data_IF_101327241899
#
_entry.id   IF_101327241899
#
_cell.length_a   1.000
_cell.length_b   1.000
_cell.length_c   1.000
_cell.angle_alpha   90.00
_cell.angle_beta   90.00
_cell.angle_gamma   90.00
#
_symmetry.space_group_name_H-M   'P 1'
#
loop_
_entity.id
_entity.type
_entity.pdbx_description
1 polymer ?
#
# COMPACT_ATOMS: atom_id res chain seq x y z
N UNK A 1 7.50 -11.98 14.69
CA UNK A 1 7.62 -10.59 14.18
C UNK A 1 7.36 -10.67 12.69
N UNK A 2 6.91 -10.00 11.91
CA UNK A 2 6.45 -9.92 10.93
C UNK A 2 7.23 -9.50 10.12
N UNK A 3 7.32 -10.36 8.72
CA UNK A 3 7.96 -9.82 7.61
C UNK A 3 7.17 -8.97 6.55
N UNK A 4 7.75 -7.70 6.31
CA UNK A 4 5.94 -6.95 5.78
C UNK A 4 6.82 -6.67 4.33
N UNK A 5 6.12 -7.03 3.47
CA UNK A 5 6.70 -6.15 2.10
C UNK A 5 6.23 -4.85 2.14
N UNK A 6 6.87 -3.66 1.38
CA UNK A 6 6.31 -3.05 1.16
C UNK A 6 6.14 -2.10 -0.22
N UNK A 7 5.12 -1.93 -0.97
CA UNK A 7 5.14 -1.41 -2.01
C UNK A 7 4.57 0.05 -2.13
N UNK A 8 5.40 0.85 -2.84
CA UNK A 8 5.01 2.45 -2.93
C UNK A 8 5.17 2.87 -4.46
N UNK A 9 3.98 3.36 -4.30
CA UNK A 9 3.68 4.18 -5.83
C UNK A 9 4.07 5.39 -5.67
N UNK A 10 4.58 6.10 -6.65
CA UNK A 10 5.58 7.20 -6.89
C UNK A 10 4.60 8.29 -7.27
N UNK A 11 3.69 8.01 -7.81
CA UNK A 11 3.20 9.13 -8.54
C UNK A 11 2.65 10.37 -7.10
N UNK A 12 2.62 11.72 -7.27
CA UNK A 12 2.51 12.45 -6.28
C UNK A 12 3.18 11.96 -4.92
N UNK A 13 4.90 11.78 -5.01
CA UNK A 13 5.74 11.86 -4.66
C UNK A 13 5.88 12.30 -3.28
N UNK A 14 5.78 13.96 -3.31
CA UNK A 14 5.54 14.89 -2.35
C UNK A 14 4.08 14.81 -0.86
N UNK A 15 3.21 13.41 -1.57
CA UNK A 15 2.50 13.05 -0.32
C UNK A 15 2.61 11.43 -0.54
N UNK A 16 3.26 10.30 -0.86
CA UNK A 16 3.77 9.25 -1.40
C UNK A 16 4.98 8.91 -0.33
N UNK A 17 5.53 10.14 -0.51
CA UNK A 17 7.36 9.64 0.22
C UNK A 17 6.74 9.40 1.76
N UNK A 18 6.13 10.69 1.95
CA UNK A 18 5.93 10.86 3.61
C UNK A 18 4.95 9.43 4.31
N UNK A 19 4.16 9.12 3.35
CA UNK A 19 3.18 8.04 3.76
C UNK A 19 4.24 6.32 3.64
N UNK A 20 4.96 6.24 2.65
CA UNK A 20 5.70 5.10 2.90
C UNK A 20 6.89 5.71 4.09
N UNK A 21 7.21 6.65 5.03
CA UNK A 21 7.96 7.26 5.61
C UNK A 21 7.18 6.92 6.97
N UNK A 22 5.91 7.38 6.80
CA UNK A 22 4.33 6.62 7.54
C UNK A 22 4.89 5.27 8.12
N UNK A 23 4.84 4.41 6.92
CA UNK A 23 4.53 3.06 6.84
C UNK A 23 5.60 2.22 7.64
N UNK A 24 7.09 3.24 7.41
CA UNK A 24 7.98 2.06 7.76
C UNK A 24 8.17 2.52 9.73
N UNK A 25 7.73 3.91 10.06
CA UNK A 25 7.54 3.95 11.11
C UNK A 25 6.69 2.68 12.00
N UNK A 26 5.56 3.24 11.36
CA UNK A 26 4.07 1.62 11.99
C UNK A 26 4.95 0.68 12.07
N UNK A 27 5.64 0.08 11.21
CA UNK A 27 5.97 -1.16 11.12
C UNK A 27 7.20 -1.11 12.39
N UNK A 28 8.14 -0.37 12.70
CA UNK A 28 9.24 -0.65 13.61
C UNK A 28 8.54 -0.08 14.96
N UNK A 29 7.71 0.61 14.99
CA UNK A 29 6.71 0.89 16.57
C UNK A 29 5.92 -0.58 16.98
N UNK A 30 5.79 -1.41 15.67
CA UNK A 30 4.83 -3.07 15.91
C UNK A 30 6.42 -4.43 16.01
N UNK A 31 7.49 -3.61 15.81
CA UNK A 31 8.20 -4.82 15.75
C UNK A 31 8.47 -5.35 14.83
N UNK A 32 8.05 -5.16 13.69
CA UNK A 32 7.73 -5.71 12.41
C UNK A 32 9.27 -5.16 11.72
N UNK A 33 9.76 -6.03 10.58
CA UNK A 33 10.58 -6.00 9.47
C UNK A 33 10.31 -5.72 8.11
N UNK A 34 9.94 -4.29 7.69
CA UNK A 34 10.10 -4.21 5.78
C UNK A 34 11.32 -4.91 5.55
N UNK A 35 10.72 -6.28 4.73
CA UNK A 35 11.75 -7.27 4.45
C UNK A 35 12.30 -7.07 3.03
N UNK A 36 11.53 -6.58 2.38
CA UNK A 36 11.66 -5.62 1.14
C UNK A 36 10.86 -4.36 0.91
N UNK A 37 11.35 -3.79 -0.03
CA UNK A 37 10.25 -2.46 -0.48
C UNK A 37 10.52 -2.45 -2.31
N UNK A 38 9.53 -2.21 -2.94
CA UNK A 38 9.29 -1.85 -4.21
C UNK A 38 8.63 -0.99 -4.46
N UNK A 39 9.16 0.00 -5.52
CA UNK A 39 8.46 1.36 -6.07
C UNK A 39 8.03 0.83 -7.36
N UNK A 40 7.32 1.31 -7.37
CA UNK A 40 6.47 1.18 -8.91
C UNK A 40 5.93 2.97 -9.26
N UNK A 41 5.61 3.07 -10.65
CA UNK A 41 5.97 4.29 -11.49
C UNK A 41 4.23 5.48 -10.88
N UNK A 42 3.10 4.09 -10.71
CA UNK A 42 1.49 4.48 -9.91
C UNK A 42 1.04 3.69 -9.16
N UNK A 43 -0.26 3.90 -8.96
CA UNK A 43 -1.03 3.14 -7.76
C UNK A 43 -1.80 1.99 -8.62
N UNK A 44 -1.70 2.56 -10.38
CA UNK A 44 -1.99 1.10 -11.01
C UNK A 44 -1.21 0.20 -11.05
N UNK A 45 0.17 0.71 -11.36
CA UNK A 45 0.90 -0.27 -11.51
C UNK A 45 1.41 -1.37 -10.24
N UNK A 46 0.70 -1.49 -8.56
CA UNK A 46 1.02 -1.59 -7.74
C UNK A 46 0.47 -2.75 -7.41
N UNK A 47 -0.75 -3.56 -8.33
CA UNK A 47 -0.78 -4.74 -7.95
C UNK A 47 0.09 -5.83 -8.46
N UNK A 48 1.11 -5.91 -9.49
CA UNK A 48 2.20 -6.55 -9.99
C UNK A 48 3.38 -6.66 -9.01
N UNK A 49 3.84 -5.90 -8.41
CA UNK A 49 4.76 -5.69 -7.44
C UNK A 49 3.99 -6.34 -5.99
N UNK A 50 2.50 -6.17 -5.33
CA UNK A 50 2.28 -6.73 -4.23
C UNK A 50 2.34 -8.28 -4.63
N UNK A 51 1.77 -9.02 -5.66
CA UNK A 51 2.00 -10.29 -6.48
C UNK A 51 3.21 -10.67 -6.14
N UNK A 52 4.01 -10.20 -6.47
CA UNK A 52 5.56 -10.48 -6.05
C UNK A 52 6.12 -10.36 -4.84
N UNK A 53 5.59 -9.61 -4.13
CA UNK A 53 5.99 -9.94 -2.77
C UNK A 53 5.74 -10.82 -2.00
N UNK A 54 4.46 -11.09 -2.32
CA UNK A 54 2.86 -12.33 -1.64
C UNK A 54 3.07 -13.84 -2.00
N UNK A 55 4.24 -13.75 -3.12
CA UNK A 55 4.49 -15.31 -3.68
C UNK A 55 6.26 -15.17 -2.72
N UNK A 56 6.67 -14.60 -2.26
CA UNK A 56 7.61 -15.08 -1.44
C UNK A 56 7.43 -15.56 -0.03
N UNK A 57 8.61 -16.68 0.40
CA UNK A 57 7.95 -17.33 1.44
C UNK A 57 8.59 -16.55 2.58
N UNK A 58 8.85 -15.75 2.49
CA UNK A 58 10.22 -14.58 3.60
C UNK A 58 8.55 -13.09 3.63
N UNK A 59 7.88 -13.19 2.90
CA UNK A 59 7.16 -12.53 3.45
C UNK A 59 5.89 -12.48 4.10
N UNK A 60 5.63 -12.60 5.17
CA UNK A 60 4.00 -12.65 6.01
C UNK A 60 2.71 -11.77 5.61
N UNK A 61 3.14 -10.44 5.22
CA UNK A 61 2.11 -9.47 4.79
C UNK A 61 2.50 -8.38 3.74
N UNK A 62 1.59 -7.61 2.24
CA UNK A 62 2.43 -6.79 2.05
C UNK A 62 1.60 -5.73 2.19
N UNK A 63 2.10 -4.07 2.41
CA UNK A 63 1.23 -3.19 2.81
C UNK A 63 1.58 -2.50 1.01
N UNK A 64 -0.02 -1.54 0.53
CA UNK A 64 0.92 -0.63 -0.59
C UNK A 64 0.69 0.49 0.11
N UNK A 65 1.32 1.47 -0.25
CA UNK A 65 0.94 2.82 -0.71
C UNK A 65 1.26 3.80 -1.54
N UNK A 66 0.90 4.86 -2.09
CA UNK A 66 0.46 5.79 -2.61
C UNK A 66 -1.11 6.52 -2.63
N UNK A 67 -1.11 7.80 -3.73
CA UNK A 67 -2.00 8.27 -3.77
C UNK A 67 -2.44 8.76 -5.33
N UNK A 68 -3.81 9.32 -5.34
CA UNK A 68 -4.22 9.62 -5.91
C UNK A 68 -5.44 10.84 -6.23
N UNK A 69 -5.16 11.29 -6.80
CA UNK A 69 -5.11 13.04 -7.21
C UNK A 69 -6.39 12.96 -7.81
N UNK A 70 -7.65 14.20 -8.19
CA UNK A 70 -8.41 14.39 -9.04
C UNK A 70 -8.25 14.86 -10.07
N UNK A 71 -8.22 14.94 -11.14
CA UNK A 71 -8.01 15.19 -12.90
C UNK A 71 -9.33 16.05 -12.86
N UNK A 72 -9.27 16.30 -14.48
CA UNK A 72 -10.23 17.08 -14.82
C UNK A 72 -11.40 15.61 -15.28
N UNK A 73 -10.79 14.47 -15.61
CA UNK A 73 -11.80 13.22 -15.94
C UNK A 73 -11.67 12.49 -15.04
N UNK A 74 -12.56 11.12 -15.94
CA UNK A 74 -13.18 10.19 -14.53
C UNK A 74 -11.52 9.04 -14.55
N UNK A 75 -10.25 9.54 -14.73
CA UNK A 75 -9.38 8.02 -15.34
C UNK A 75 -8.74 8.06 -13.68
N UNK A 76 -8.91 9.10 -12.11
CA UNK A 76 -8.66 8.81 -11.00
C UNK A 76 -9.30 7.31 -10.13
N UNK A 77 -10.95 7.70 -11.05
CA UNK A 77 -12.15 6.78 -10.26
C UNK A 77 -11.41 5.11 -11.18
N UNK A 78 -11.26 5.09 -12.09
CA UNK A 78 -10.88 4.03 -13.25
C UNK A 78 -9.66 3.70 -12.37
N UNK A 79 -8.72 4.31 -12.15
CA UNK A 79 -7.46 3.75 -11.39
C UNK A 79 -7.80 2.91 -9.93
N UNK A 80 -8.20 3.84 -9.09
CA UNK A 80 -8.38 3.44 -7.90
C UNK A 80 -9.49 2.25 -7.72
N UNK A 81 -9.82 1.61 -8.52
CA UNK A 81 -11.01 0.48 -8.61
C UNK A 81 -10.49 -0.50 -8.79
N UNK A 82 -9.65 -0.17 -10.14
CA UNK A 82 -9.28 -1.21 -10.41
C UNK A 82 -7.78 -1.95 -9.82
N UNK A 83 -7.24 -0.73 -8.81
CA UNK A 83 -6.17 -1.27 -8.04
C UNK A 83 -6.51 -1.78 -7.10
N UNK A 84 -7.61 -1.43 -6.53
CA UNK A 84 -8.39 -1.69 -5.16
C UNK A 84 -8.47 -3.09 -5.30
N UNK A 85 -9.73 -3.48 -6.63
CA UNK A 85 -9.96 -4.76 -7.01
C UNK A 85 -9.13 -5.98 -7.00
N UNK A 86 -7.88 -5.35 -7.97
CA UNK A 86 -7.02 -6.50 -8.05
C UNK A 86 -5.97 -6.62 -7.02
N UNK A 87 -5.46 -5.81 -5.86
CA UNK A 87 -5.12 -6.02 -4.56
C UNK A 87 -5.94 -7.06 -3.86
N UNK A 88 -7.05 -7.14 -3.33
CA UNK A 88 -8.04 -7.89 -3.17
C UNK A 88 -7.67 -9.14 -3.75
N UNK A 89 -8.03 -9.30 -5.37
CA UNK A 89 -7.61 -10.38 -5.95
C UNK A 89 -6.40 -11.14 -5.40
N UNK A 90 -4.84 -10.64 -5.24
CA UNK A 90 -4.10 -10.90 -5.06
C UNK A 90 -3.90 -11.78 -3.77
N UNK A 91 -4.47 -10.90 -2.28
CA UNK A 91 -4.49 -11.60 -0.81
C UNK A 91 -5.49 -12.59 -0.84
N UNK A 92 -6.26 -12.75 -1.70
CA UNK A 92 -6.86 -13.93 -1.26
C UNK A 92 -6.87 -15.37 -2.48
N UNK A 93 -5.74 -14.91 -3.84
CA UNK A 93 -5.40 -15.72 -4.67
C UNK A 93 -4.13 -16.51 -3.90
N UNK A 94 -3.51 -15.56 -2.77
CA UNK A 94 -2.24 -15.97 -2.59
C UNK A 94 -2.03 -16.45 -1.05
N UNK A 95 -3.05 -16.01 -0.77
CA UNK A 95 -3.76 -16.46 0.81
C UNK A 95 -2.42 -15.14 1.40
N UNK A 96 -2.10 -14.29 1.42
CA UNK A 96 -1.45 -13.16 2.21
C UNK A 96 -1.95 -12.28 2.33
N UNK A 97 -1.60 -11.58 3.46
CA UNK A 97 -2.52 -10.32 3.72
C UNK A 97 -1.92 -9.09 2.48
N UNK A 98 -2.62 -8.25 1.39
CA UNK A 98 -2.41 -7.42 1.48
C UNK A 98 -3.36 -6.29 1.47
N UNK A 99 -2.64 -5.20 2.14
CA UNK A 99 -3.32 -3.74 1.94
C UNK A 99 -3.58 -2.81 1.06
N UNK A 100 -4.57 -1.79 1.51
CA UNK A 100 -5.30 -1.01 0.84
C UNK A 100 -4.67 0.27 1.21
N UNK A 101 -3.41 1.17 1.11
CA UNK A 101 -2.82 2.31 1.78
C UNK A 101 -2.49 3.45 0.39
N UNK A 102 -3.32 3.01 -0.46
CA UNK A 102 -3.69 4.04 -1.24
C UNK A 102 -4.89 5.34 -0.91
N UNK A 103 -4.17 6.37 -0.64
CA UNK A 103 -5.59 7.88 -0.98
C UNK A 103 -6.00 7.94 -2.13
N UNK A 104 -7.61 8.59 -2.20
CA UNK A 104 -7.92 8.97 -3.41
C UNK A 104 -8.83 7.92 -3.53
N UNK A 105 -9.52 7.84 -4.93
CA UNK A 105 -9.97 9.21 -5.52
C UNK A 105 -10.58 10.41 -5.29
N UNK A 106 -11.26 11.54 -5.66
CA UNK A 106 -12.12 12.40 -5.22
C UNK A 106 -11.37 13.46 -4.13
N UNK A 107 -10.41 13.90 -4.63
CA UNK A 107 -9.42 14.51 -3.28
C UNK A 107 -8.47 15.46 -3.73
N UNK A 108 -8.01 16.63 -3.45
CA UNK A 108 -7.03 17.83 -4.04
C UNK A 108 -5.28 17.07 -3.80
N UNK A 109 -4.75 17.87 -4.30
CA UNK A 109 -3.31 17.38 -3.47
C UNK A 109 -3.06 18.45 -2.31
N UNK A 110 -3.98 18.78 -1.68
CA UNK A 110 -3.89 19.74 -0.77
C UNK A 110 -4.29 18.62 0.44
N UNK A 111 -5.48 17.75 0.06
CA UNK A 111 -6.32 17.11 1.10
C UNK A 111 -6.15 15.86 1.14
N UNK A 112 -4.60 15.40 0.00
CA UNK A 112 -4.20 14.33 -0.32
C UNK A 112 -2.95 14.05 0.84
N UNK A 113 -2.34 15.74 1.44
CA UNK A 113 -0.82 15.56 2.24
C UNK A 113 -1.80 15.48 3.95
N UNK A 114 -2.61 15.96 3.81
CA UNK A 114 -3.68 15.69 5.22
C UNK A 114 -3.80 14.00 5.42
N UNK A 115 -3.92 13.01 4.33
CA UNK A 115 -4.14 11.95 4.58
C UNK A 115 -2.79 10.84 4.95
N UNK A 116 -1.64 11.41 4.71
CA UNK A 116 0.03 10.90 5.28
C UNK A 116 -0.28 9.42 5.85
N UNK A 117 -1.06 9.62 7.31
CA UNK A 117 -1.47 8.53 8.16
C UNK A 117 -1.67 7.33 7.24
N UNK A 118 -2.48 7.23 5.97
CA UNK A 118 -2.96 6.07 5.32
C UNK A 118 -1.53 5.31 4.89
N UNK A 119 -0.60 5.54 5.06
CA UNK A 119 0.61 4.69 5.30
C UNK A 119 0.32 3.72 6.40
N UNK A 120 1.02 4.42 7.68
CA UNK A 120 0.81 3.86 8.30
C UNK A 120 -0.43 2.71 9.43
N UNK A 121 -1.47 3.60 8.75
CA UNK A 121 -2.99 2.46 8.66
C UNK A 121 -2.69 1.30 8.02
N UNK A 122 -2.23 1.38 6.83
CA UNK A 122 -1.98 0.21 5.93
C UNK A 122 -0.69 -0.43 6.42
N UNK A 123 0.10 -0.47 6.87
CA UNK A 123 1.42 -1.13 7.58
C UNK A 123 0.51 -1.61 8.83
N UNK A 124 0.00 -0.91 9.79
CA UNK A 124 -0.32 -1.48 10.94
C UNK A 124 -1.56 -2.72 10.68
N UNK A 125 -2.48 -2.75 9.62
CA UNK A 125 -3.33 -3.29 9.62
C UNK A 125 -2.98 -4.88 8.68
N UNK A 126 -1.83 -4.23 7.88
CA UNK A 126 -1.02 -5.73 7.55
C UNK A 126 -0.25 -6.55 8.23
N UNK A 127 0.19 -6.14 9.60
CA UNK A 127 1.14 -6.86 10.65
C UNK A 127 -0.27 -7.42 11.04
N UNK A 128 -1.39 -6.31 11.96
CA UNK A 128 -2.56 -7.18 12.57
C UNK A 128 -2.84 -8.35 11.45
N UNK A 129 -3.47 -7.90 10.72
CA UNK A 129 -3.94 -8.88 10.11
C UNK A 129 -3.06 -10.64 9.67
N UNK A 130 -1.44 -10.35 9.37
CA UNK A 130 -0.82 -11.22 9.45
C UNK A 130 -0.68 -11.97 10.78
N UNK A 131 -0.88 -11.67 11.87
CA UNK A 131 -0.94 -11.93 13.14
C UNK A 131 -2.14 -12.87 13.70
N UNK A 132 -3.35 -12.27 13.05
CA UNK A 132 -4.53 -12.85 13.92
C UNK A 132 -4.88 -14.23 13.12
N UNK A 133 -4.06 -14.60 11.55
CA UNK A 133 -4.41 -15.11 10.93
C UNK A 133 -3.44 -16.50 11.11
N UNK A 134 -2.43 -16.28 11.40
CA UNK A 134 -1.33 -17.03 12.22
C UNK A 134 -2.47 -18.48 12.88
#
# INVERSE_FOLDING_TARGET
>A
MVSLGLVVARFNDSVTEPMAEAAREAAADRDAVVVDELSVPGAYDSPLAADRLARREDVDAVAVVGAIVTGDTDHDRVIATATAEKLTDVSLDRDTPVTFGVSGPGMSGAEARERIDKGADAAAAAIDLAEELD
#
